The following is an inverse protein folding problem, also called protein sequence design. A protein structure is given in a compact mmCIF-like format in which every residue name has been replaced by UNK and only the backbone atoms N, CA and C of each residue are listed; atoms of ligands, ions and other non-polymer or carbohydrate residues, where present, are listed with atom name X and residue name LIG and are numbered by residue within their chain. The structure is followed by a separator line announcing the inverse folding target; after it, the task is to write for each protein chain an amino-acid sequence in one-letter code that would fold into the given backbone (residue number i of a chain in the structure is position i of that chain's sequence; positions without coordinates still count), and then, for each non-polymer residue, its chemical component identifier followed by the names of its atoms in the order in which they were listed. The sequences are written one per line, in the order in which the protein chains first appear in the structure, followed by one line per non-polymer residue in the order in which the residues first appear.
data_IF_751895019050
#
_entry.id   IF_751895019050
#
_cell.length_a   1.000
_cell.length_b   1.000
_cell.length_c   1.000
_cell.angle_alpha   90.00
_cell.angle_beta   90.00
_cell.angle_gamma   90.00
#
_symmetry.space_group_name_H-M   'P 1'
#
loop_
_entity.id
_entity.type
_entity.pdbx_description
1 polymer ?
#
# COMPACT_ATOMS: atom_id res chain seq x y z
N UNK A 1 -69.05 -42.51 50.34
CA UNK A 1 -69.32 -41.38 49.62
C UNK A 1 -68.07 -40.45 49.56
N UNK A 2 -67.05 -40.77 48.54
CA UNK A 2 -65.90 -40.50 48.33
C UNK A 2 -65.92 -40.33 46.87
N UNK A 3 -66.11 -39.23 46.31
CA UNK A 3 -65.81 -39.25 44.62
C UNK A 3 -66.11 -37.77 44.00
N UNK A 4 -64.58 -37.35 44.66
CA UNK A 4 -64.11 -35.90 43.69
C UNK A 4 -63.02 -35.74 43.51
N UNK A 5 -61.46 -36.27 44.43
CA UNK A 5 -60.86 -35.74 44.18
C UNK A 5 -59.52 -36.06 42.82
N UNK A 6 -59.87 -36.89 41.86
CA UNK A 6 -58.95 -37.62 41.16
C UNK A 6 -58.95 -36.50 39.80
N UNK A 7 -60.22 -35.58 39.82
CA UNK A 7 -60.50 -34.42 38.31
C UNK A 7 -59.06 -33.49 38.81
N UNK A 8 -59.23 -32.74 39.83
CA UNK A 8 -58.37 -31.61 39.80
C UNK A 8 -56.96 -31.67 40.27
N UNK A 9 -56.26 -33.01 40.15
CA UNK A 9 -54.93 -33.11 40.08
C UNK A 9 -54.62 -33.25 38.50
N UNK A 10 -55.27 -33.83 37.87
CA UNK A 10 -55.11 -34.03 36.30
C UNK A 10 -54.93 -32.88 35.65
N UNK A 11 -55.57 -31.49 35.71
CA UNK A 11 -55.72 -30.06 35.49
C UNK A 11 -54.72 -29.32 35.13
N UNK A 12 -53.66 -29.92 36.70
CA UNK A 12 -53.09 -29.44 36.64
C UNK A 12 -51.60 -29.27 36.43
N UNK A 13 -51.56 -31.11 36.33
CA UNK A 13 -50.52 -31.47 35.22
C UNK A 13 -49.93 -31.21 33.61
N UNK A 14 -51.67 -31.20 33.38
CA UNK A 14 -51.58 -30.56 32.21
C UNK A 14 -51.27 -29.47 31.45
N UNK A 15 -51.79 -28.44 32.05
CA UNK A 15 -50.60 -26.98 32.42
C UNK A 15 -49.89 -26.83 32.25
N UNK A 16 -48.76 -27.08 33.52
CA UNK A 16 -46.97 -27.22 33.56
C UNK A 16 -46.62 -27.75 32.50
N UNK A 17 -46.95 -29.00 31.91
CA UNK A 17 -46.55 -29.08 30.75
C UNK A 17 -46.59 -28.73 29.18
N UNK A 18 -47.96 -27.86 29.04
CA UNK A 18 -47.79 -26.96 28.19
C UNK A 18 -47.05 -25.47 28.18
N UNK A 19 -46.86 -25.28 29.22
CA UNK A 19 -45.62 -23.93 29.27
C UNK A 19 -44.88 -24.41 29.18
N UNK A 20 -44.01 -25.71 29.40
CA UNK A 20 -42.66 -25.95 29.33
C UNK A 20 -42.44 -26.09 27.73
N UNK A 21 -43.25 -26.32 27.13
CA UNK A 21 -42.78 -26.67 25.37
C UNK A 21 -42.81 -24.94 24.82
N UNK A 22 -43.34 -24.07 25.29
CA UNK A 22 -43.75 -22.74 24.41
C UNK A 22 -42.14 -22.27 24.79
N UNK A 23 -41.30 -22.75 25.54
CA UNK A 23 -40.08 -21.84 26.37
C UNK A 23 -38.95 -22.43 25.47
N UNK A 24 -39.12 -23.13 24.52
CA UNK A 24 -37.58 -23.76 23.70
C UNK A 24 -38.09 -23.54 22.26
N UNK A 25 -38.82 -22.17 21.82
CA UNK A 25 -38.67 -21.62 20.24
C UNK A 25 -38.53 -20.23 20.21
N UNK A 26 -36.76 -19.57 20.97
CA UNK A 26 -36.69 -18.57 21.43
C UNK A 26 -34.73 -18.57 21.17
N UNK A 27 -34.29 -19.44 19.90
CA UNK A 27 -32.92 -19.27 19.76
C UNK A 27 -32.90 -20.05 18.07
N UNK A 28 -34.02 -18.64 17.44
CA UNK A 28 -33.52 -18.45 16.08
C UNK A 28 -32.16 -17.98 15.91
N UNK A 29 -31.04 -18.39 15.41
CA UNK A 29 -29.92 -18.01 14.94
C UNK A 29 -30.42 -17.09 14.20
N UNK A 30 -30.45 -15.88 14.12
CA UNK A 30 -30.33 -14.82 12.75
C UNK A 30 -28.77 -14.57 12.94
N UNK A 31 -28.50 -15.75 12.30
CA UNK A 31 -27.13 -15.67 11.44
C UNK A 31 -27.75 -14.25 10.54
N UNK A 32 -27.18 -13.30 11.18
CA UNK A 32 -27.54 -12.02 10.32
C UNK A 32 -26.79 -12.13 8.83
N UNK A 33 -27.11 -11.82 7.99
CA UNK A 33 -26.55 -11.53 6.87
C UNK A 33 -25.29 -11.01 6.98
N UNK A 34 -23.84 -11.93 6.45
CA UNK A 34 -22.60 -11.61 6.83
C UNK A 34 -22.58 -9.94 6.57
N UNK A 35 -22.17 -8.94 7.00
CA UNK A 35 -22.05 -7.58 6.63
C UNK A 35 -21.21 -7.69 6.17
N UNK A 36 -21.49 -6.83 5.07
CA UNK A 36 -20.14 -6.42 3.89
C UNK A 36 -18.91 -5.59 4.11
N UNK A 37 -18.34 -5.79 4.05
CA UNK A 37 -16.73 -5.53 3.77
C UNK A 37 -16.82 -3.59 3.29
N UNK A 38 -16.33 -2.95 4.04
CA UNK A 38 -16.15 -1.79 3.32
C UNK A 38 -14.19 -1.47 3.36
N UNK A 39 -14.41 -1.00 2.11
CA UNK A 39 -12.67 -1.26 1.81
C UNK A 39 -12.53 0.74 1.39
N UNK A 40 -11.65 1.34 2.61
CA UNK A 40 -11.67 2.78 2.67
C UNK A 40 -10.08 3.02 1.32
N UNK A 41 -10.19 4.40 0.47
CA UNK A 41 -8.87 4.75 0.12
C UNK A 41 -8.47 6.23 0.46
N UNK A 42 -7.42 6.29 0.18
CA UNK A 42 -7.05 7.55 -0.17
C UNK A 42 -7.40 8.25 -1.46
N UNK A 43 -7.32 9.61 -1.61
CA UNK A 43 -7.91 10.21 -3.05
C UNK A 43 -6.79 10.05 -4.24
N UNK A 44 -6.26 9.58 -4.00
CA UNK A 44 -5.44 9.89 -5.00
C UNK A 44 -5.72 8.54 -5.86
N UNK A 45 -5.58 8.97 -7.38
CA UNK A 45 -5.73 7.54 -8.38
C UNK A 45 -5.00 6.17 -8.48
N UNK A 46 -4.29 6.16 -8.09
CA UNK A 46 -3.47 5.01 -7.75
C UNK A 46 -3.91 4.29 -6.40
N UNK A 47 -4.00 4.89 -5.24
CA UNK A 47 -4.90 4.36 -4.10
C UNK A 47 -6.72 3.67 -4.56
N UNK A 48 -7.11 4.76 -5.15
CA UNK A 48 -8.12 4.57 -5.89
C UNK A 48 -8.61 3.26 -6.05
N UNK A 49 -7.65 3.01 -7.61
CA UNK A 49 -7.48 1.82 -8.32
C UNK A 49 -7.48 0.58 -7.29
N UNK A 50 -6.55 0.90 -6.44
CA UNK A 50 -6.04 -0.66 -5.47
C UNK A 50 -6.88 -0.74 -4.64
N UNK A 51 -8.08 -0.08 -4.06
CA UNK A 51 -9.53 -0.17 -3.27
C UNK A 51 -10.28 -0.94 -4.33
N UNK A 52 -11.07 -0.48 -5.23
CA UNK A 52 -10.86 -1.52 -6.13
C UNK A 52 -10.71 -2.78 -6.82
N UNK A 53 -9.01 -2.94 -6.82
CA UNK A 53 -8.64 -4.27 -7.22
C UNK A 53 -8.97 -5.17 -5.52
N UNK A 54 -9.13 -4.55 -4.74
CA UNK A 54 -8.88 -5.46 -3.39
C UNK A 54 -10.38 -5.61 -3.14
N UNK A 55 -11.27 -5.08 -3.65
CA UNK A 55 -12.63 -4.89 -3.98
C UNK A 55 -12.93 -6.68 -4.80
N UNK A 56 -12.61 -5.92 -6.27
CA UNK A 56 -12.96 -6.78 -6.80
C UNK A 56 -12.23 -8.59 -6.59
N UNK A 57 -10.93 -8.50 -5.95
CA UNK A 57 -10.46 -9.70 -5.68
C UNK A 57 -11.42 -10.31 -4.57
N UNK A 58 -11.61 -9.92 -3.31
CA UNK A 58 -12.65 -9.97 -2.26
C UNK A 58 -14.05 -10.70 -2.88
N UNK A 59 -14.93 -10.30 -3.90
CA UNK A 59 -15.84 -10.92 -4.78
C UNK A 59 -15.90 -11.83 -5.42
N UNK A 60 -14.49 -11.76 -6.07
CA UNK A 60 -14.42 -13.07 -7.11
C UNK A 60 -13.89 -14.56 -5.85
N UNK A 61 -13.61 -14.03 -4.61
CA UNK A 61 -13.58 -14.96 -3.49
C UNK A 61 -15.31 -14.98 -2.88
N UNK A 62 -16.44 -14.38 -3.26
CA UNK A 62 -17.06 -15.04 -2.62
C UNK A 62 -17.39 -14.04 -1.78
N UNK A 63 -16.60 -12.92 -1.16
CA UNK A 63 -16.86 -12.00 -0.36
C UNK A 63 -18.10 -10.64 -0.46
N UNK A 64 -18.83 -10.90 0.83
CA UNK A 64 -19.89 -9.28 0.29
C UNK A 64 -18.99 -8.09 0.76
N UNK A 65 -18.66 -7.47 -0.28
CA UNK A 65 -17.94 -6.32 -0.34
C UNK A 65 -18.99 -4.86 -0.98
N UNK A 66 -18.86 -3.47 -0.42
CA UNK A 66 -19.82 -2.61 0.06
C UNK A 66 -19.57 -2.30 -1.75
N UNK A 67 -20.45 -1.41 -2.59
CA UNK A 67 -19.62 -0.47 -3.22
C UNK A 67 -19.66 0.81 -3.05
N UNK A 68 -19.34 1.19 -1.31
CA UNK A 68 -19.15 2.72 -1.21
C UNK A 68 -17.42 2.83 -0.85
N UNK A 69 -17.31 3.34 -1.25
CA UNK A 69 -15.67 3.39 -0.51
C UNK A 69 -15.42 5.20 0.15
N UNK A 70 -15.18 4.84 1.28
CA UNK A 70 -15.26 6.12 1.82
C UNK A 70 -13.42 6.71 1.93
N UNK A 71 -13.36 7.93 1.67
CA UNK A 71 -11.80 8.81 1.17
C UNK A 71 -11.54 9.32 2.26
N UNK A 72 -10.39 9.34 2.71
CA UNK A 72 -9.75 10.25 3.97
C UNK A 72 -8.35 9.59 3.45
N UNK A 73 -7.42 10.68 4.29
CA UNK A 73 -6.31 9.94 4.71
C UNK A 73 -6.14 9.15 5.79
N UNK A 74 -4.67 8.12 5.71
CA UNK A 74 -4.16 7.49 6.35
C UNK A 74 -4.83 7.41 8.07
N UNK A 75 -4.87 8.84 8.21
CA UNK A 75 -5.10 8.50 9.59
C UNK A 75 -6.58 8.90 9.74
N UNK A 76 -6.95 9.64 8.88
CA UNK A 76 -8.63 9.29 9.23
C UNK A 76 -9.28 8.05 8.97
N UNK A 77 -8.47 7.16 8.08
CA UNK A 77 -9.25 6.15 7.64
C UNK A 77 -8.81 5.21 8.92
N UNK A 78 -7.27 5.16 9.69
CA UNK A 78 -7.36 4.36 10.66
C UNK A 78 -8.23 4.80 11.83
N UNK A 79 -8.69 6.19 11.70
CA UNK A 79 -9.90 6.70 12.61
C UNK A 79 -11.14 5.66 12.88
N UNK A 80 -11.81 5.89 11.32
CA UNK A 80 -12.76 4.54 10.78
C UNK A 80 -12.67 3.58 11.12
N UNK A 81 -11.51 2.79 10.83
CA UNK A 81 -11.15 1.44 11.17
C UNK A 81 -11.09 1.05 12.55
N UNK A 82 -11.21 2.13 13.24
CA UNK A 82 -11.36 1.72 14.39
C UNK A 82 -12.93 2.10 15.79
N UNK A 83 -13.65 2.78 14.40
CA UNK A 83 -14.97 2.53 14.43
C UNK A 83 -15.59 1.75 14.21
N UNK A 84 -15.03 0.98 13.24
CA UNK A 84 -16.15 -0.16 12.32
C UNK A 84 -16.26 0.48 11.21
N UNK A 85 -15.90 1.36 10.84
CA UNK A 85 -16.81 1.94 9.28
C UNK A 85 -15.77 1.19 8.08
N UNK A 86 -14.78 1.16 8.35
CA UNK A 86 -14.31 0.73 7.04
C UNK A 86 -13.09 -0.48 7.56
N UNK A 87 -13.39 -1.43 6.79
CA UNK A 87 -12.27 -3.22 7.12
C UNK A 87 -11.09 -3.40 6.88
N UNK A 88 -10.47 -2.52 5.81
CA UNK A 88 -9.46 -2.60 4.64
C UNK A 88 -9.21 -1.06 4.35
N UNK A 89 -7.83 -0.83 4.03
CA UNK A 89 -7.23 0.37 2.99
C UNK A 89 -5.84 -0.03 2.62
N UNK A 90 -5.98 0.20 1.33
CA UNK A 90 -4.25 0.13 0.91
C UNK A 90 -3.81 1.56 1.22
N UNK A 91 -2.31 1.19 1.93
CA UNK A 91 -1.51 2.52 2.19
C UNK A 91 0.55 2.15 2.09
N UNK A 92 1.08 3.29 1.98
CA UNK A 92 2.37 3.06 2.10
C UNK A 92 2.92 2.99 3.16
N UNK A 93 4.18 1.90 3.64
CA UNK A 93 4.63 1.47 4.45
C UNK A 93 5.29 2.48 5.57
N UNK A 94 6.34 3.38 4.66
CA UNK A 94 7.12 4.74 5.46
C UNK A 94 5.51 6.16 5.94
N UNK A 95 4.84 6.36 4.93
CA UNK A 95 3.65 7.51 5.12
C UNK A 95 2.78 6.95 7.02
N UNK A 96 2.65 5.33 6.66
CA UNK A 96 1.84 4.88 7.82
C UNK A 96 2.85 4.79 9.04
N UNK A 97 4.30 4.50 8.61
CA UNK A 97 4.89 4.38 9.77
C UNK A 97 5.33 5.82 10.55
N UNK A 98 5.29 6.86 9.43
CA UNK A 98 5.46 8.04 10.16
C UNK A 98 4.64 9.02 11.05
N UNK A 99 3.16 8.72 10.50
CA UNK A 99 1.91 8.87 11.60
C UNK A 99 1.86 8.09 12.51
N UNK A 100 2.25 6.51 12.84
CA UNK A 100 2.17 5.94 14.24
C UNK A 100 3.25 6.06 14.89
N UNK A 101 4.77 6.02 14.38
CA UNK A 101 5.81 6.22 14.99
C UNK A 101 6.46 6.82 14.63
N UNK A 102 6.39 8.55 14.62
CA UNK A 102 7.15 9.65 13.87
C UNK A 102 8.63 9.69 14.38
N UNK A 103 9.23 8.93 15.79
CA UNK A 103 10.43 8.57 15.94
C UNK A 103 11.26 7.50 15.60
N UNK A 104 10.30 6.55 14.84
CA UNK A 104 11.10 5.95 14.06
C UNK A 104 12.49 5.90 12.60
N UNK A 105 13.46 5.55 13.23
CA UNK A 105 15.08 5.82 12.10
C UNK A 105 15.20 4.83 11.38
N UNK A 106 13.88 4.05 11.02
CA UNK A 106 13.96 3.06 9.61
C UNK A 106 13.89 3.58 8.29
N UNK A 107 14.52 3.08 7.76
CA UNK A 107 14.79 3.79 6.00
C UNK A 107 14.69 2.42 5.06
N UNK A 108 15.21 0.87 5.28
CA UNK A 108 14.97 -0.25 4.32
C UNK A 108 13.78 -0.54 4.44
N UNK A 109 13.09 -1.35 3.31
CA UNK A 109 11.72 -1.83 3.63
C UNK A 109 11.83 -2.99 4.26
N UNK A 110 12.27 -4.00 4.87
CA UNK A 110 12.06 -4.54 5.68
C UNK A 110 12.26 -3.78 7.19
N UNK A 111 13.09 -3.61 7.36
CA UNK A 111 13.45 -2.41 8.57
C UNK A 111 11.77 -1.70 8.93
N UNK A 112 11.11 -1.04 7.96
CA UNK A 112 10.01 0.03 7.97
C UNK A 112 8.98 -0.81 8.29
N UNK A 113 9.08 -1.80 7.53
CA UNK A 113 7.58 -3.36 7.75
C UNK A 113 7.46 -3.48 8.92
N UNK A 114 9.12 -3.94 9.30
CA UNK A 114 9.15 -4.37 10.70
C UNK A 114 8.56 -3.25 12.03
N UNK A 115 9.10 -2.11 12.01
CA UNK A 115 8.97 -0.89 12.97
C UNK A 115 7.08 -0.85 12.74
N UNK A 116 6.66 -0.82 11.39
CA UNK A 116 4.93 -0.59 11.20
C UNK A 116 4.35 -1.80 12.11
N UNK A 117 4.74 -3.05 11.67
CA UNK A 117 4.08 -3.96 12.69
C UNK A 117 3.94 -3.54 13.89
N UNK A 118 5.33 -3.33 14.58
CA UNK A 118 5.34 -3.20 15.97
C UNK A 118 4.45 -2.12 16.47
N UNK A 119 4.17 -1.00 15.34
CA UNK A 119 3.63 0.38 15.71
C UNK A 119 1.86 0.46 15.65
N UNK A 120 1.40 -0.88 14.74
CA UNK A 120 0.06 -0.62 14.77
C UNK A 120 -0.91 -0.39 15.80
N UNK A 121 -2.19 0.21 15.72
CA UNK A 121 -2.92 -0.56 16.77
C UNK A 121 -3.94 -1.33 16.71
N UNK A 122 -4.32 -2.38 18.33
CA UNK A 122 -4.55 -3.00 18.73
C UNK A 122 -5.76 -2.97 17.70
N UNK A 123 -5.42 -4.72 16.83
CA UNK A 123 -7.19 -5.15 16.22
C UNK A 123 -6.22 -4.23 14.83
N UNK A 124 -5.56 -4.04 14.61
CA UNK A 124 -4.99 -3.45 12.90
C UNK A 124 -3.69 -4.54 12.62
N UNK A 125 -4.21 -5.07 11.23
CA UNK A 125 -3.06 -5.54 10.88
C UNK A 125 -2.62 -5.53 9.36
N UNK A 126 -1.43 -5.63 8.86
CA UNK A 126 -1.07 -5.33 7.75
C UNK A 126 -0.47 -6.50 6.73
N UNK A 127 -1.31 -6.52 5.93
CA UNK A 127 -0.62 -7.92 4.65
C UNK A 127 0.48 -7.95 4.46
N UNK A 128 0.84 -9.10 3.15
CA UNK A 128 2.38 -8.81 2.73
C UNK A 128 2.45 -7.86 2.10
N UNK A 129 3.45 -6.98 1.61
CA UNK A 129 4.02 -5.91 1.01
C UNK A 129 4.00 -6.54 -0.84
N UNK A 130 3.57 -5.63 -1.45
CA UNK A 130 3.61 -5.67 -3.29
C UNK A 130 4.80 -5.28 -3.23
N UNK A 131 5.09 -5.35 -4.52
CA UNK A 131 6.92 -4.94 -4.98
C UNK A 131 6.22 -3.55 -5.20
N UNK A 132 5.22 -2.80 -5.37
CA UNK A 132 4.89 -1.37 -5.84
C UNK A 132 5.42 -0.75 -4.08
N UNK A 133 6.28 1.00 -5.00
CA UNK A 133 7.03 1.31 -4.32
C UNK A 133 6.53 2.49 -4.62
N UNK A 134 6.75 3.70 -4.07
CA UNK A 134 6.31 5.11 -4.19
C UNK A 134 7.39 6.27 -3.75
N UNK A 135 8.43 5.34 -3.10
CA UNK A 135 9.67 6.11 -2.80
C UNK A 135 10.33 7.50 -3.34
N UNK A 136 10.22 8.46 -2.79
CA UNK A 136 10.99 9.72 -3.95
C UNK A 136 12.32 9.27 -4.42
N UNK A 137 13.24 9.44 -5.58
CA UNK A 137 13.93 8.67 -6.10
C UNK A 137 14.14 10.34 -7.18
N UNK A 138 15.62 10.11 -7.11
CA UNK A 138 16.26 11.07 -7.91
C UNK A 138 17.08 10.78 -9.54
N UNK A 139 16.25 11.50 -10.62
CA UNK A 139 17.05 10.87 -11.79
C UNK A 139 17.65 11.91 -11.89
N UNK A 140 18.68 11.71 -12.64
CA UNK A 140 20.11 12.04 -13.19
C UNK A 140 20.16 11.43 -14.93
N UNK A 141 20.71 12.47 -15.84
CA UNK A 141 21.15 12.39 -16.93
C UNK A 141 22.20 10.99 -17.06
N UNK A 142 21.61 9.47 -18.11
CA UNK A 142 22.48 8.33 -17.96
C UNK A 142 24.38 9.14 -18.83
N UNK A 143 24.25 9.94 -19.08
CA UNK A 143 25.35 10.90 -20.26
C UNK A 143 26.74 11.01 -18.63
N UNK A 144 25.45 11.75 -17.88
CA UNK A 144 26.24 12.42 -16.29
C UNK A 144 26.58 10.94 -15.52
N UNK A 145 25.46 10.54 -15.58
CA UNK A 145 25.79 9.18 -14.79
C UNK A 145 27.23 8.36 -15.02
N UNK A 146 26.65 7.81 -16.23
CA UNK A 146 28.01 7.19 -16.78
C UNK A 146 29.43 7.41 -16.61
N UNK A 147 29.90 9.30 -17.03
CA UNK A 147 30.93 9.66 -16.86
C UNK A 147 31.37 9.53 -15.52
N UNK A 148 30.85 9.71 -14.60
CA UNK A 148 30.86 10.06 -13.38
C UNK A 148 30.95 8.66 -12.44
N UNK A 149 31.00 7.66 -13.16
CA UNK A 149 30.67 6.42 -12.31
C UNK A 149 29.50 6.37 -11.15
N UNK A 150 28.13 7.02 -11.26
CA UNK A 150 27.20 7.02 -10.48
C UNK A 150 26.37 5.73 -11.05
N UNK A 151 26.06 4.66 -9.80
CA UNK A 151 25.23 3.78 -10.54
C UNK A 151 23.40 3.57 -9.22
N UNK A 152 23.50 4.51 -8.33
CA UNK A 152 22.66 4.58 -6.82
C UNK A 152 23.18 5.48 -6.06
N UNK A 153 22.26 5.70 -5.24
CA UNK A 153 22.24 6.91 -4.55
C UNK A 153 23.20 7.02 -3.28
N UNK A 154 24.01 5.85 -3.10
CA UNK A 154 25.33 6.05 -2.32
C UNK A 154 26.85 6.82 -3.28
N UNK A 155 25.92 6.65 -4.42
CA UNK A 155 27.15 7.18 -5.31
C UNK A 155 27.12 8.66 -5.55
N UNK A 156 25.97 9.55 -4.76
CA UNK A 156 25.29 10.67 -5.00
C UNK A 156 26.18 11.52 -4.84
N UNK A 157 27.34 11.23 -4.12
CA UNK A 157 28.15 12.54 -3.45
C UNK A 157 29.42 12.75 -4.49
N UNK A 158 29.48 11.93 -5.65
CA UNK A 158 30.14 12.35 -6.92
C UNK A 158 29.47 13.11 -7.95
N UNK A 159 27.74 13.64 -7.81
CA UNK A 159 27.54 14.61 -8.66
C UNK A 159 27.68 15.48 -8.49
N UNK A 160 28.01 16.46 -9.29
CA UNK A 160 28.67 18.03 -9.11
C UNK A 160 27.47 18.47 -7.95
N UNK A 161 28.44 19.61 -7.09
CA UNK A 161 27.88 19.94 -6.28
C UNK A 161 26.34 21.35 -6.58
N UNK A 162 25.49 21.10 -6.20
CA UNK A 162 24.35 22.56 -6.29
C UNK A 162 23.47 22.55 -7.84
N UNK A 163 23.63 21.26 -8.22
CA UNK A 163 22.95 20.90 -9.15
C UNK A 163 20.94 21.26 -8.72
N UNK A 164 20.37 21.85 -9.96
CA UNK A 164 19.08 22.35 -9.46
C UNK A 164 18.11 21.17 -9.48
N UNK A 165 17.29 20.99 -8.48
CA UNK A 165 16.64 19.58 -8.36
C UNK A 165 15.15 20.39 -9.13
N UNK A 166 14.52 19.54 -9.93
CA UNK A 166 13.23 19.88 -10.95
C UNK A 166 12.50 18.95 -10.31
N UNK A 167 11.22 19.42 -10.30
CA UNK A 167 9.70 19.22 -9.30
C UNK A 167 8.60 19.57 -10.14
N UNK A 168 7.86 18.39 -9.42
CA UNK A 168 6.50 19.13 -10.05
C UNK A 168 5.48 19.63 -8.97
N UNK A 169 5.67 19.58 -7.73
CA UNK A 169 5.05 20.61 -6.66
C UNK A 169 6.61 20.74 -5.48
N UNK A 170 6.70 21.13 -5.02
CA UNK A 170 7.28 21.11 -3.67
C UNK A 170 7.63 19.80 -2.78
N UNK A 171 8.67 19.48 -3.01
CA UNK A 171 8.77 17.80 -2.38
C UNK A 171 8.80 18.69 -0.02
N UNK A 172 8.18 17.49 0.61
CA UNK A 172 8.80 17.53 2.05
C UNK A 172 9.97 18.11 2.28
N UNK A 173 10.37 18.89 3.40
CA UNK A 173 11.71 19.10 3.86
C UNK A 173 12.64 17.50 4.17
N UNK A 174 11.82 16.94 4.83
CA UNK A 174 12.25 15.81 5.27
C UNK A 174 12.69 14.78 3.92
N UNK A 175 12.33 14.77 3.15
CA UNK A 175 12.95 14.06 1.99
C UNK A 175 14.06 14.80 1.04
N UNK A 176 14.04 16.11 0.83
CA UNK A 176 15.18 16.92 0.76
C UNK A 176 16.69 16.66 1.78
N UNK A 177 16.29 16.70 3.07
CA UNK A 177 16.81 16.09 4.42
C UNK A 177 17.55 14.54 4.05
N UNK A 178 16.69 13.96 3.62
CA UNK A 178 16.69 12.41 3.57
C UNK A 178 18.05 11.93 1.98
N UNK A 179 17.92 13.03 1.41
CA UNK A 179 18.94 12.72 0.14
C UNK A 179 20.03 13.33 0.56
N UNK A 180 20.13 14.74 1.34
CA UNK A 180 21.32 15.66 2.03
C UNK A 180 21.89 14.05 2.91
N UNK A 181 21.65 13.50 3.44
CA UNK A 181 21.86 12.94 4.60
C UNK A 181 22.74 11.75 3.87
N UNK A 182 22.09 11.23 3.03
CA UNK A 182 22.72 9.99 1.66
C UNK A 182 24.23 10.93 0.91
N UNK A 183 24.44 11.53 1.38
CA UNK A 183 26.01 12.41 0.71
C UNK A 183 25.64 13.60 -0.67
N UNK A 184 24.27 13.67 -1.07
CA UNK A 184 24.08 14.33 -2.19
C UNK A 184 23.85 15.48 -1.87
N UNK A 185 24.33 16.57 -2.71
CA UNK A 185 24.59 17.94 -2.61
C UNK A 185 23.99 18.39 -3.79
N UNK A 186 22.42 18.80 -3.38
CA UNK A 186 21.97 19.52 -3.87
C UNK A 186 21.17 20.69 -4.29
N UNK A 187 21.01 21.56 -5.25
CA UNK A 187 20.83 22.47 -5.51
C UNK A 187 19.72 23.42 -5.06
N UNK A 188 19.21 24.51 -5.68
CA UNK A 188 17.90 24.88 -5.45
C UNK A 188 16.70 24.19 -6.15
N UNK A 189 15.13 24.40 -5.67
CA UNK A 189 14.36 23.73 -6.32
C UNK A 189 14.00 24.19 -7.34
N UNK A 190 13.37 23.52 -8.31
CA UNK A 190 12.65 24.32 -9.41
C UNK A 190 11.23 23.39 -9.33
N UNK A 191 10.00 24.22 -9.61
CA UNK A 191 8.93 23.59 -10.07
C UNK A 191 8.76 24.17 -11.64
N UNK A 192 8.16 22.54 -12.26
CA UNK A 192 7.50 22.65 -13.26
C UNK A 192 6.18 22.33 -13.70
N UNK A 193 5.66 22.47 -14.48
CA UNK A 193 4.26 21.78 -14.38
C UNK A 193 4.10 19.99 -14.64
N UNK A 194 4.40 19.38 -15.46
CA UNK A 194 4.80 18.14 -15.50
C UNK A 194 5.65 16.77 -15.34
N UNK A 195 5.81 15.75 -14.89
CA UNK A 195 6.41 14.61 -15.16
C UNK A 195 7.60 14.68 -16.63
N UNK A 196 6.94 15.01 -17.73
CA UNK A 196 7.72 14.76 -18.73
C UNK A 196 9.30 16.04 -18.60
N UNK A 197 8.44 17.16 -18.45
CA UNK A 197 9.54 18.39 -18.11
C UNK A 197 10.51 17.78 -17.18
N UNK A 198 10.20 17.33 -15.75
CA UNK A 198 11.09 16.99 -14.58
C UNK A 198 12.27 16.27 -15.47
N UNK A 199 11.64 15.00 -16.58
CA UNK A 199 12.94 14.09 -17.01
C UNK A 199 13.90 14.66 -18.14
N UNK A 200 13.20 15.67 -18.83
CA UNK A 200 13.51 16.20 -20.24
C UNK A 200 14.65 16.97 -19.17
N UNK A 201 13.90 17.91 -18.41
CA UNK A 201 15.45 19.14 -17.76
C UNK A 201 16.40 17.95 -17.36
N UNK A 202 15.78 16.94 -16.57
CA UNK A 202 17.19 15.76 -15.86
C UNK A 202 18.24 15.48 -17.11
N UNK A 203 17.71 15.14 -18.57
CA UNK A 203 18.36 14.40 -19.29
C UNK A 203 19.08 15.17 -19.86
N UNK A 204 19.21 16.38 -19.73
CA UNK A 204 20.11 17.39 -20.19
C UNK A 204 21.69 17.67 -19.49
N UNK A 205 21.71 16.89 -18.22
CA UNK A 205 22.48 16.66 -17.01
C UNK A 205 23.15 17.86 -16.69
N UNK A 206 22.32 19.26 -16.26
CA UNK A 206 22.67 20.28 -15.40
C UNK A 206 21.48 20.31 -14.27
N UNK A 207 20.68 19.47 -14.60
CA UNK A 207 19.75 19.30 -13.45
C UNK A 207 19.36 17.86 -12.79
N UNK A 208 18.96 17.90 -11.34
CA UNK A 208 18.32 16.66 -11.20
C UNK A 208 16.82 16.44 -11.10
N UNK A 209 16.26 15.33 -11.76
CA UNK A 209 14.63 15.56 -11.70
C UNK A 209 14.50 14.44 -9.98
N UNK A 210 13.30 14.84 -9.37
CA UNK A 210 13.04 14.47 -7.92
C UNK A 210 11.20 13.88 -8.33
N UNK A 211 11.24 12.50 -8.46
CA UNK A 211 9.90 12.25 -8.51
C UNK A 211 9.30 10.66 -7.99
N UNK A 212 8.39 10.74 -7.56
CA UNK A 212 7.80 9.23 -7.38
C UNK A 212 7.97 8.13 -8.30
N UNK A 213 7.97 6.94 -7.72
CA UNK A 213 7.37 6.13 -9.04
C UNK A 213 6.72 6.05 -9.49
N UNK A 214 5.39 6.06 -8.86
CA UNK A 214 3.81 5.83 -9.66
C UNK A 214 3.34 7.65 -10.16
N UNK A 215 4.55 8.63 -9.98
CA UNK A 215 4.25 9.67 -10.85
C UNK A 215 4.74 9.44 -12.50
N UNK A 216 5.27 8.77 -12.68
CA UNK A 216 6.34 7.95 -13.78
C UNK A 216 5.10 7.28 -14.58
N UNK A 217 3.79 7.77 -15.14
CA UNK A 217 3.15 6.91 -15.92
C UNK A 217 3.29 6.46 -17.47
N UNK A 218 2.70 5.41 -17.76
CA UNK A 218 2.40 5.19 -19.34
C UNK A 218 3.65 5.49 -20.13
N UNK A 219 2.80 5.55 -21.52
CA UNK A 219 4.31 5.16 -22.64
C UNK A 219 5.07 6.53 -23.08
N UNK A 220 4.42 7.31 -21.92
CA UNK A 220 5.53 9.20 -21.95
C UNK A 220 7.05 8.86 -21.42
N UNK A 221 6.96 8.08 -20.06
CA UNK A 221 8.14 7.45 -19.51
C UNK A 221 8.86 7.08 -19.78
N UNK A 222 8.57 5.73 -21.34
CA UNK A 222 9.37 5.13 -22.03
C UNK A 222 10.28 6.04 -22.82
N UNK A 223 10.05 6.99 -23.55
CA UNK A 223 10.43 7.95 -24.47
C UNK A 223 11.70 8.94 -23.48
N UNK A 224 10.87 9.50 -22.51
CA UNK A 224 11.90 9.93 -21.33
C UNK A 224 13.14 9.38 -20.66
N UNK A 225 12.67 8.09 -20.50
CA UNK A 225 13.24 7.41 -19.62
C UNK A 225 14.80 6.75 -20.06
N UNK A 226 14.77 6.81 -21.35
CA UNK A 226 16.21 6.30 -21.64
C UNK A 226 17.15 7.05 -21.46
N UNK A 227 17.25 8.08 -21.25
CA UNK A 227 18.08 9.53 -21.30
C UNK A 227 18.36 9.77 -19.63
N UNK A 228 17.54 9.32 -18.88
CA UNK A 228 17.54 9.60 -17.73
C UNK A 228 17.80 8.16 -16.90
N UNK A 229 18.55 7.57 -15.55
CA UNK A 229 18.75 6.82 -14.42
C UNK A 229 18.05 7.25 -13.30
N UNK A 230 17.30 6.76 -12.84
CA UNK A 230 16.57 6.55 -11.14
C UNK A 230 18.13 5.92 -10.25
N UNK A 231 18.19 7.02 -9.36
CA UNK A 231 19.44 7.05 -8.17
C UNK A 231 18.60 6.13 -7.25
N UNK A 232 18.72 4.71 -7.28
CA UNK A 232 17.77 4.19 -6.21
C UNK A 232 18.94 3.64 -4.92
N UNK A 233 17.67 3.45 -3.94
CA UNK A 233 18.92 3.11 -2.32
C UNK A 233 19.04 1.73 -2.93
N UNK A 234 20.40 1.07 -2.30
CA UNK A 234 20.91 0.09 -2.35
C UNK A 234 19.59 -1.17 -2.07
N UNK A 235 19.24 -1.88 -2.72
CA UNK A 235 18.25 -2.93 -2.49
C UNK A 235 18.47 -3.70 -0.72
N UNK A 236 18.17 -3.68 -0.23
CA UNK A 236 18.22 -4.97 1.14
C UNK A 236 18.24 -6.03 0.08
N UNK A 237 18.80 -7.26 0.58
CA UNK A 237 18.90 -8.27 -0.44
C UNK A 237 17.49 -9.55 -1.18
N UNK A 238 16.62 -8.59 -0.98
CA UNK A 238 14.92 -8.86 -1.18
C UNK A 238 14.99 -9.01 -2.47
N UNK A 239 14.79 -8.02 -3.46
CA UNK A 239 14.42 -7.62 -4.84
C UNK A 239 14.97 -7.74 -6.14
N UNK A 240 15.34 -8.91 -6.53
CA UNK A 240 16.01 -9.52 -7.38
C UNK A 240 16.26 -11.07 -7.31
N UNK A 241 15.07 -12.28 -7.48
CA UNK A 241 15.54 -13.54 -6.93
C UNK A 241 16.13 -13.64 -8.48
N UNK A 242 15.94 -13.34 -9.67
CA UNK A 242 15.57 -13.87 -11.15
C UNK A 242 17.19 -13.69 -11.84
N UNK A 243 18.34 -12.74 -11.29
CA UNK A 243 19.25 -12.51 -12.03
C UNK A 243 20.29 -13.81 -11.90
N UNK A 244 20.90 -14.74 -12.76
CA UNK A 244 22.04 -15.57 -12.42
C UNK A 244 23.30 -14.97 -11.97
N UNK A 245 23.67 -14.70 -10.53
CA UNK A 245 24.94 -14.54 -10.41
C UNK A 245 25.72 -15.44 -10.94
N UNK A 246 27.33 -14.67 -12.17
CA UNK A 246 28.27 -14.89 -12.09
C UNK A 246 29.06 -14.44 -10.90
N UNK A 247 29.88 -15.78 -10.30
CA UNK A 247 29.81 -15.67 -9.18
C UNK A 247 31.32 -14.94 -8.81
N UNK A 248 31.46 -14.31 -7.42
CA UNK A 248 32.40 -13.87 -7.13
C UNK A 248 32.01 -13.30 -5.60
N UNK A 249 32.38 -14.34 -4.62
CA UNK A 249 32.28 -14.14 -3.19
C UNK A 249 33.23 -12.54 -2.74
N UNK A 250 32.83 -11.47 -2.37
CA UNK A 250 32.83 -11.05 -1.14
C UNK A 250 31.64 -10.33 -0.32
N UNK A 251 31.28 -11.09 0.78
CA UNK A 251 30.62 -11.03 2.04
C UNK A 251 30.78 -9.28 2.19
N UNK A 252 29.86 -8.42 1.48
CA UNK A 252 29.76 -6.98 2.10
C UNK A 252 29.44 -7.47 3.81
N UNK A 253 29.74 -6.32 4.32
CA UNK A 253 29.21 -6.12 5.49
C UNK A 253 28.12 -5.63 6.02
N UNK A 254 27.11 -6.25 6.59
CA UNK A 254 25.62 -6.29 7.00
C UNK A 254 25.06 -4.91 7.68
N UNK A 255 26.54 -4.41 8.22
CA UNK A 255 25.85 -3.09 8.58
C UNK A 255 26.44 -1.26 7.93
N UNK A 256 25.99 -1.35 6.77
CA UNK A 256 26.08 -0.19 6.11
C UNK A 256 24.31 0.22 6.05
N UNK A 257 24.29 1.39 6.99
CA UNK A 257 23.02 1.60 7.30
C UNK A 257 22.68 2.30 6.15
N UNK A 258 21.36 1.46 6.19
CA UNK A 258 20.60 2.23 4.27
C UNK A 258 20.32 3.67 4.57
N UNK A 259 20.93 4.29 3.77
CA UNK A 259 20.59 6.23 3.67
C UNK A 259 19.88 6.56 2.41
N UNK A 260 18.98 7.44 2.86
CA UNK A 260 17.80 8.13 1.86
C UNK A 260 16.76 7.86 2.29
N UNK A 261 15.55 8.60 1.55
CA UNK A 261 13.98 8.34 1.50
C UNK A 261 13.97 7.15 2.01
N UNK A 262 12.36 7.09 3.24
CA UNK A 262 11.91 5.76 3.73
C UNK A 262 11.65 5.45 2.73
N UNK A 263 11.56 3.66 2.70
CA UNK A 263 11.02 2.77 1.87
C UNK A 263 9.26 2.83 1.70
N UNK A 264 9.07 3.05 0.36
CA UNK A 264 7.72 3.27 0.53
C UNK A 264 6.92 1.94 -0.07
N UNK A 265 6.77 1.22 0.74
CA UNK A 265 6.16 -0.39 0.05
C UNK A 265 4.48 0.28 -0.13
N UNK A 266 3.90 -0.22 -0.72
CA UNK A 266 1.86 -0.91 -0.47
C UNK A 266 1.78 -1.67 0.38
N UNK A 267 0.78 -1.88 0.95
CA UNK A 267 0.32 -2.97 1.70
C UNK A 267 -1.06 -2.95 1.86
N UNK A 268 -1.63 -3.81 2.30
CA UNK A 268 -3.17 -3.73 2.70
C UNK A 268 -3.08 -3.38 4.35
N UNK A 269 -3.92 -2.84 4.87
CA UNK A 269 -4.22 -2.58 5.77
C UNK A 269 -5.38 -3.13 6.56
N UNK A 270 -5.70 -3.41 7.33
CA UNK A 270 -7.13 -4.35 7.80
C UNK A 270 -7.34 -4.40 9.28
N UNK A 271 -8.75 -4.64 9.69
CA UNK A 271 -9.47 -5.07 10.68
C UNK A 271 -9.41 -6.56 10.89
N UNK A 272 -8.25 -6.85 11.83
CA UNK A 272 -7.86 -8.24 11.95
C UNK A 272 -9.22 -9.35 12.17
N UNK A 273 -10.40 -8.65 12.81
CA UNK A 273 -11.32 -9.64 12.91
C UNK A 273 -12.28 -9.26 11.87
N UNK A 274 -11.96 -8.43 10.88
CA UNK A 274 -12.96 -8.91 9.71
C UNK A 274 -12.29 -9.41 8.65
N UNK A 275 -11.18 -9.73 7.79
CA UNK A 275 -10.69 -10.31 6.96
C UNK A 275 -10.59 -12.04 7.43
N UNK A 276 -11.42 -13.32 7.09
CA UNK A 276 -10.93 -14.26 7.11
C UNK A 276 -9.58 -14.83 6.44
N UNK A 277 -9.09 -16.38 6.78
CA UNK A 277 -8.11 -16.50 5.93
C UNK A 277 -7.52 -16.36 4.44
N UNK A 278 -9.01 -16.60 4.00
CA UNK A 278 -8.94 -16.78 2.61
C UNK A 278 -9.06 -16.21 2.23
N UNK A 279 -9.66 -14.43 2.45
CA UNK A 279 -9.51 -13.15 2.27
C UNK A 279 -7.97 -12.82 2.33
N UNK A 280 -7.59 -13.04 3.53
CA UNK A 280 -6.00 -12.74 3.75
C UNK A 280 -5.26 -13.36 2.76
N UNK A 281 -5.35 -14.66 2.65
CA UNK A 281 -4.72 -15.13 1.29
C UNK A 281 -4.80 -14.80 -0.08
N UNK A 282 -6.07 -14.42 -0.15
CA UNK A 282 -6.51 -13.60 -1.53
C UNK A 282 -6.09 -12.11 -1.57
N UNK A 283 -5.63 -11.57 -0.36
CA UNK A 283 -4.90 -9.66 -0.66
C UNK A 283 -3.45 -10.19 -0.88
N UNK A 284 -2.62 -11.53 -0.55
CA UNK A 284 -1.27 -11.46 -0.73
C UNK A 284 -1.09 -12.47 -2.14
N UNK A 285 -2.01 -12.74 -2.56
CA UNK A 285 -2.43 -13.00 -4.09
C UNK A 285 -1.82 -11.86 -4.86
N UNK A 286 -2.96 -10.89 -4.64
CA UNK A 286 -3.16 -9.30 -5.07
C UNK A 286 -1.56 -8.72 -5.16
N UNK A 287 -0.77 -9.12 -4.11
CA UNK A 287 0.55 -8.30 -3.70
C UNK A 287 1.40 -9.17 -4.80
N UNK A 288 1.34 -10.57 -4.61
CA UNK A 288 2.44 -11.06 -5.21
C UNK A 288 2.45 -10.71 -7.15
N UNK A 289 1.00 -10.39 -7.35
CA UNK A 289 0.90 -9.88 -8.86
C UNK A 289 1.62 -8.83 -8.90
N UNK A 290 0.98 -7.56 -8.88
CA UNK A 290 0.46 -6.26 -8.99
C UNK A 290 2.23 -5.34 -9.07
N UNK A 291 2.22 -4.58 -10.08
CA UNK A 291 3.75 -4.37 -10.08
C UNK A 291 3.58 -2.55 -9.99
N UNK A 292 4.60 -1.76 -9.61
CA UNK A 292 4.77 -0.44 -9.83
C UNK A 292 4.32 -0.20 -11.01
N UNK A 293 4.48 -0.33 -12.06
CA UNK A 293 4.81 -0.08 -13.53
C UNK A 293 3.05 -0.71 -13.68
N UNK A 294 2.42 -1.29 -13.36
CA UNK A 294 0.94 -1.66 -13.82
C UNK A 294 0.15 -0.79 -12.80
N UNK A 295 0.24 -0.41 -11.52
CA UNK A 295 -0.46 0.34 -10.65
C UNK A 295 -0.52 2.03 -11.21
N UNK A 296 0.95 2.32 -11.94
CA UNK A 296 1.46 3.48 -12.55
C UNK A 296 0.39 4.16 -13.77
N UNK A 297 -0.01 3.13 -14.60
CA UNK A 297 -0.07 3.59 -15.51
C UNK A 297 -1.75 3.15 -15.61
N UNK A 298 -2.21 2.36 -14.27
CA UNK A 298 -4.21 2.36 -14.01
C UNK A 298 -3.92 3.75 -13.71
N UNK A 299 -3.10 3.95 -12.61
CA UNK A 299 -3.14 5.67 -12.01
C UNK A 299 -3.27 6.62 -13.40
N UNK A 300 -2.70 6.73 -14.51
CA UNK A 300 -2.51 7.65 -15.40
C UNK A 300 -4.02 7.59 -16.13
N UNK A 301 -4.80 6.61 -16.19
CA UNK A 301 -6.12 5.99 -16.73
C UNK A 301 -7.15 6.76 -15.99
N UNK A 302 -6.59 6.88 -14.83
CA UNK A 302 -7.64 7.07 -14.00
C UNK A 302 -8.18 8.88 -14.00
N UNK A 303 -6.89 9.45 -13.86
CA UNK A 303 -5.92 10.43 -14.02
C UNK A 303 -6.77 11.29 -15.20
N UNK A 304 -6.89 10.94 -16.16
CA UNK A 304 -6.89 11.62 -17.34
C UNK A 304 -8.88 11.17 -17.79
N UNK A 305 -9.13 10.59 -16.71
CA UNK A 305 -11.23 10.23 -16.78
C UNK A 305 -11.42 8.75 -16.47
N UNK A 306 -10.68 7.63 -16.71
CA UNK A 306 -10.88 6.54 -16.20
C UNK A 306 -11.69 6.18 -15.12
N UNK A 307 -12.74 5.39 -15.47
CA UNK A 307 -13.07 4.82 -13.85
C UNK A 307 -12.37 3.83 -13.12
N UNK A 308 -12.04 4.15 -11.86
CA UNK A 308 -11.05 3.42 -11.56
C UNK A 308 -11.45 1.86 -11.00
N UNK A 309 -13.15 1.21 -10.92
CA UNK A 309 -13.49 0.22 -11.04
C UNK A 309 -13.44 -0.66 -12.23
N UNK A 310 -13.70 0.08 -13.38
CA UNK A 310 -13.20 -0.77 -14.67
C UNK A 310 -12.06 -0.99 -15.12
N UNK A 311 -10.93 0.24 -14.73
CA UNK A 311 -9.43 -0.63 -14.60
C UNK A 311 -9.33 -1.49 -14.12
N UNK A 312 -9.50 -1.29 -12.82
CA UNK A 312 -9.19 -2.61 -11.53
C UNK A 312 -10.27 -3.70 -12.38
N UNK A 313 -10.98 -3.59 -12.62
CA UNK A 313 -11.92 -4.97 -13.27
C UNK A 313 -11.18 -5.57 -14.63
N UNK A 314 -10.27 -4.56 -15.34
CA UNK A 314 -9.45 -5.50 -16.25
C UNK A 314 -7.86 -5.70 -16.02
N UNK A 315 -7.85 -5.29 -15.15
CA UNK A 315 -6.21 -5.76 -14.51
C UNK A 315 -6.59 -7.23 -13.91
N UNK A 316 -7.68 -7.33 -13.06
CA UNK A 316 -7.67 -8.64 -12.17
C UNK A 316 -8.41 -9.59 -13.64
N UNK A 317 -9.29 -9.28 -14.08
CA UNK A 317 -9.01 -10.38 -15.43
C UNK A 317 -8.36 -11.13 -16.21
N UNK A 318 -7.10 -9.92 -16.47
CA UNK A 318 -5.66 -10.07 -17.34
C UNK A 318 -4.80 -11.33 -16.19
N UNK A 319 -4.90 -10.86 -14.80
CA UNK A 319 -4.10 -11.85 -14.15
C UNK A 319 -5.05 -12.89 -13.50
N UNK A 320 -5.88 -13.04 -13.50
CA UNK A 320 -7.00 -14.40 -13.31
C UNK A 320 -7.34 -14.35 -11.49
N UNK A 321 -7.47 -13.19 -11.34
CA UNK A 321 -7.16 -12.92 -9.68
C UNK A 321 -9.36 -12.48 -9.62
#
# INVERSE_FOLDING_TARGET
MRKSDVGKRLAVVTGLVAMLVLGLTGCGDDAGAPRALVIGSADQPAMRVMAEIYTGALRNVGSVVSDDHPLGDDATLLEEMDRAEIDLFPAFTGELLSLLAPSSTAVGAEEVYVDLNRSLPQGVSVGDETPVSDAPQLFVSTTLAGTLGVSGLDDCALLPPGLPVIVTSDPEPSTLKAFADAGCRLGPVETVPTTEQVLVRASQGDAIGLLAPLDIAGEDAEGASSDVQALRTPAGEGENADEPRAGGSAEKPRDAAVSGPRAEMLVPVFRAAALNRDQVKTMNKVAGEITTADLATMAGEVQTGGDPREVAQEWLAEHGL
#
